data_IF_942387438694
#
_entry.id   IF_942387438694
#
_cell.length_a   1.000
_cell.length_b   1.000
_cell.length_c   1.000
_cell.angle_alpha   90.00
_cell.angle_beta   90.00
_cell.angle_gamma   90.00
#
_symmetry.space_group_name_H-M   'P 1'
#
loop_
_entity.id
_entity.type
_entity.pdbx_description
1 polymer ?
#
# COMPACT_ATOMS: atom_id res chain seq x y z
N UNK A 1 -23.71 -8.10 2.89
CA UNK A 1 -23.11 -6.92 3.81
C UNK A 1 -22.06 -8.00 4.71
N UNK A 2 -20.72 -7.94 4.55
CA UNK A 2 -20.11 -8.57 5.28
C UNK A 2 -19.63 -7.73 6.19
N UNK A 3 -19.06 -7.29 8.15
CA UNK A 3 -18.84 -6.57 8.38
C UNK A 3 -17.56 -6.96 8.42
N UNK A 4 -16.68 -5.93 9.06
CA UNK A 4 -14.87 -6.30 9.03
C UNK A 4 -15.00 -7.96 10.34
N UNK A 5 -15.53 -7.78 11.23
CA UNK A 5 -15.69 -8.73 12.02
C UNK A 5 -16.05 -9.96 11.40
N UNK A 6 -16.60 -9.99 10.38
CA UNK A 6 -17.25 -11.19 9.42
C UNK A 6 -15.78 -11.75 8.79
N UNK A 7 -15.12 -11.03 8.68
CA UNK A 7 -13.59 -10.85 7.73
C UNK A 7 -12.39 -11.64 8.15
N UNK A 8 -12.81 -11.09 9.75
CA UNK A 8 -11.60 -11.38 10.14
C UNK A 8 -11.38 -12.98 10.83
N UNK A 9 -12.84 -13.42 10.93
CA UNK A 9 -13.33 -14.81 11.43
C UNK A 9 -13.01 -15.62 10.10
N UNK A 10 -13.69 -15.23 9.08
CA UNK A 10 -12.89 -16.35 7.64
C UNK A 10 -11.58 -16.50 7.27
N UNK A 11 -10.54 -15.56 8.36
CA UNK A 11 -9.43 -16.01 8.17
C UNK A 11 -8.81 -17.60 7.98
N UNK A 12 -7.94 -18.16 7.35
CA UNK A 12 -7.83 -19.53 7.41
C UNK A 12 -6.75 -19.55 8.70
N UNK A 13 -7.09 -20.50 9.68
CA UNK A 13 -6.15 -20.68 10.86
C UNK A 13 -4.99 -21.27 10.85
N UNK A 14 -3.95 -20.28 11.53
CA UNK A 14 -2.23 -21.23 10.50
C UNK A 14 -1.66 -20.95 9.42
N UNK A 15 -2.49 -19.80 8.68
CA UNK A 15 -1.91 -18.77 7.32
C UNK A 15 -0.63 -17.61 8.18
N UNK A 16 0.69 -17.45 8.10
CA UNK A 16 1.63 -17.08 8.44
C UNK A 16 1.43 -16.08 7.29
N UNK A 17 1.63 -14.49 7.74
CA UNK A 17 2.00 -13.41 6.73
C UNK A 17 1.61 -12.13 7.51
N UNK A 18 1.94 -10.65 6.66
CA UNK A 18 1.56 -9.25 6.51
C UNK A 18 -0.36 -9.34 6.63
N UNK A 19 -0.98 -9.15 7.21
CA UNK A 19 -2.38 -8.53 6.25
C UNK A 19 -2.15 -7.09 6.35
N UNK A 20 -2.96 -6.33 4.92
CA UNK A 20 -2.76 -5.38 4.60
C UNK A 20 -4.02 -4.59 4.91
N UNK A 21 -4.00 -3.64 4.14
CA UNK A 21 -5.01 -2.30 4.21
C UNK A 21 -4.15 -1.12 3.35
N UNK A 22 -5.00 -0.65 2.41
CA UNK A 22 -4.77 0.00 1.50
C UNK A 22 -5.40 1.57 1.43
N UNK A 23 -4.80 2.71 0.97
CA UNK A 23 -5.42 4.15 1.22
C UNK A 23 -5.00 4.68 0.04
N UNK A 24 -5.97 4.93 -0.85
CA UNK A 24 -5.86 5.96 -2.11
C UNK A 24 -6.25 7.31 -2.13
N UNK A 25 -5.07 8.05 -1.75
CA UNK A 25 -5.30 9.46 -1.22
C UNK A 25 -4.84 10.67 -2.07
N UNK A 26 -4.86 11.82 -1.94
CA UNK A 26 -4.41 13.00 -2.37
C UNK A 26 -4.54 13.68 -1.60
N UNK A 27 -3.55 14.89 -2.33
CA UNK A 27 -3.44 16.55 -2.09
C UNK A 27 -4.40 17.38 -2.22
N UNK A 28 -4.14 18.47 -2.43
CA UNK A 28 -4.62 19.85 -2.89
C UNK A 28 -4.42 20.14 -4.07
N UNK A 29 -3.03 19.84 -4.80
CA UNK A 29 -2.32 20.03 -6.04
C UNK A 29 -2.83 18.83 -7.08
N UNK A 30 -3.66 17.70 -6.46
CA UNK A 30 -4.43 16.52 -7.20
C UNK A 30 -2.97 15.39 -7.42
N UNK A 31 -1.77 15.53 -6.80
CA UNK A 31 -0.92 14.47 -6.62
C UNK A 31 -1.52 13.23 -6.04
N UNK A 32 -1.51 11.95 -5.91
CA UNK A 32 -2.08 11.20 -5.61
C UNK A 32 -1.19 10.12 -5.23
N UNK A 33 -1.24 9.46 -4.46
CA UNK A 33 -0.60 7.95 -3.58
C UNK A 33 -2.01 6.82 -2.96
N UNK A 34 -0.68 5.56 -3.70
CA UNK A 34 -1.47 4.53 -2.83
C UNK A 34 -0.80 4.22 -2.40
N UNK A 35 -1.13 4.36 -0.67
CA UNK A 35 -0.29 3.67 0.38
C UNK A 35 -1.05 2.19 1.12
N UNK A 36 -0.11 1.72 1.10
CA UNK A 36 -0.30 0.45 1.88
C UNK A 36 0.52 0.00 3.15
N UNK A 37 -0.22 -0.26 3.87
CA UNK A 37 0.07 -0.36 5.57
C UNK A 37 -0.20 -2.22 5.95
N UNK A 38 0.28 -2.39 7.31
CA UNK A 38 -0.49 -2.76 8.21
C UNK A 38 -1.70 -2.84 8.65
N UNK A 39 -2.41 -4.15 8.62
CA UNK A 39 -3.89 -3.73 8.87
C UNK A 39 -4.44 -2.83 10.04
N UNK A 40 -3.78 -3.26 11.29
CA UNK A 40 -3.65 -2.79 12.56
C UNK A 40 -3.03 -1.04 12.33
N UNK A 41 -1.96 -0.58 11.43
CA UNK A 41 -1.52 0.38 11.97
C UNK A 41 -2.34 1.34 11.76
N UNK A 42 -2.29 2.47 13.12
CA UNK A 42 -2.88 3.44 13.08
C UNK A 42 -2.37 4.69 12.44
N UNK A 43 -2.84 5.23 11.55
CA UNK A 43 -2.74 6.09 10.14
C UNK A 43 -3.22 7.45 10.26
N UNK A 44 -2.18 8.39 11.45
CA UNK A 44 -2.25 10.00 11.16
C UNK A 44 -2.19 10.60 9.63
N UNK A 45 -3.37 11.06 9.03
CA UNK A 45 -3.06 11.47 7.38
C UNK A 45 -2.22 13.47 7.23
N UNK A 46 -1.98 13.38 8.68
CA UNK A 46 -1.47 14.82 9.11
C UNK A 46 0.33 14.48 8.62
N UNK A 47 0.47 13.61 9.80
CA UNK A 47 1.97 13.24 9.89
C UNK A 47 2.19 12.74 8.61
N UNK A 48 1.97 12.10 8.30
CA UNK A 48 1.56 11.30 6.63
C UNK A 48 1.61 12.12 5.31
N UNK A 49 1.41 12.84 5.56
CA UNK A 49 0.89 13.97 4.71
C UNK A 49 2.41 14.96 4.88
N UNK A 50 2.85 15.30 5.70
CA UNK A 50 4.51 15.89 6.24
C UNK A 50 5.64 15.11 5.67
N UNK A 51 5.53 13.82 6.05
CA UNK A 51 5.82 12.74 5.77
C UNK A 51 6.58 12.76 4.16
N UNK A 52 5.63 12.60 3.19
CA UNK A 52 5.23 12.46 2.05
C UNK A 52 5.71 13.95 1.45
N UNK A 53 5.50 14.77 1.79
CA UNK A 53 6.08 16.16 1.70
C UNK A 53 4.44 16.52 0.80
N UNK A 54 3.39 16.06 0.91
CA UNK A 54 2.23 16.53 0.06
C UNK A 54 1.50 17.25 0.91
N UNK A 55 1.63 17.97 1.80
CA UNK A 55 0.77 18.72 2.82
C UNK A 55 -0.24 17.85 3.53
N UNK A 56 -1.74 18.50 3.74
CA UNK A 56 -3.09 17.73 3.88
C UNK A 56 -3.03 17.14 2.87
N UNK A 57 -3.56 15.68 3.86
CA UNK A 57 -4.32 14.65 2.32
C UNK A 57 -5.58 14.46 2.79
N UNK A 58 -6.45 13.84 2.00
CA UNK A 58 -7.65 12.97 1.59
C UNK A 58 -7.65 12.16 1.12
N UNK A 59 -8.83 11.80 1.38
CA UNK A 59 -9.30 10.10 0.55
C UNK A 59 -9.72 10.75 -1.21
N UNK A 60 -8.97 10.02 -2.23
CA UNK A 60 -9.66 10.31 -3.49
C UNK A 60 -10.96 9.89 -3.82
N UNK A 61 -11.57 10.31 -4.55
CA UNK A 61 -12.96 10.14 -4.99
C UNK A 61 -12.97 9.18 -5.75
N UNK A 62 -14.03 8.23 -6.08
CA UNK A 62 -14.39 6.82 -6.41
C UNK A 62 -13.70 6.82 -8.16
N UNK A 63 -14.44 8.17 -8.66
CA UNK A 63 -14.12 8.33 -9.92
C UNK A 63 -12.80 8.50 -10.15
N UNK A 64 -11.66 8.80 -9.57
CA UNK A 64 -10.31 8.82 -9.76
C UNK A 64 -9.84 7.20 -9.59
N UNK A 65 -10.09 6.62 -8.15
CA UNK A 65 -9.77 5.30 -8.10
C UNK A 65 -9.85 4.37 -9.28
N UNK A 66 -11.74 4.80 -9.91
CA UNK A 66 -12.17 3.97 -11.28
C UNK A 66 -11.17 4.54 -12.46
N UNK A 67 -11.01 5.81 -12.48
CA UNK A 67 -9.95 6.38 -13.73
C UNK A 67 -8.40 6.07 -13.83
N UNK A 68 -7.59 6.07 -12.30
CA UNK A 68 -6.04 5.50 -12.53
C UNK A 68 -5.82 4.11 -11.92
N UNK A 69 -7.08 3.32 -11.16
CA UNK A 69 -6.45 2.36 -10.81
C UNK A 69 -7.39 0.60 -11.38
N UNK A 70 -8.05 1.88 -11.91
CA UNK A 70 -9.29 0.36 -12.82
C UNK A 70 -9.95 -0.71 -11.61
N UNK A 71 -10.23 0.47 -10.46
CA UNK A 71 -11.46 -0.52 -9.52
C UNK A 71 -12.03 0.26 -8.89
N UNK A 72 -13.01 -0.33 -7.82
CA UNK A 72 -14.15 0.61 -7.06
C UNK A 72 -14.22 0.64 -6.00
N UNK A 73 -14.82 1.26 -5.07
CA UNK A 73 -14.49 1.16 -3.17
C UNK A 73 -14.22 0.13 -3.07
N UNK A 74 -13.85 -0.24 -1.84
CA UNK A 74 -13.67 -1.20 -1.02
C UNK A 74 -12.80 -2.14 -1.43
N UNK A 75 -12.28 -2.14 -2.71
CA UNK A 75 -11.16 -3.37 -3.34
C UNK A 75 -9.98 -2.78 -3.33
N UNK A 76 -9.45 -1.76 -2.62
CA UNK A 76 -8.24 -0.79 -2.98
C UNK A 76 -6.99 -1.85 -2.78
N UNK A 77 -6.27 -1.77 -3.49
CA UNK A 77 -5.34 -3.12 -3.44
C UNK A 77 -4.14 -2.69 -3.82
N UNK A 78 -2.91 -2.24 -3.97
CA UNK A 78 -1.37 -2.68 -4.47
C UNK A 78 -1.60 -3.35 -5.79
N UNK A 79 -2.02 -4.11 -6.50
CA UNK A 79 -2.11 -4.89 -7.51
C UNK A 79 -2.67 -3.77 -8.72
N UNK A 80 -3.65 -2.90 -8.19
CA UNK A 80 -4.05 -2.34 -9.02
C UNK A 80 -3.15 -1.24 -9.83
N UNK A 81 -1.69 -1.21 -9.47
CA UNK A 81 -0.92 -0.07 -10.21
C UNK A 81 -0.81 -0.28 -11.47
N UNK A 82 -0.99 -1.59 -11.68
CA UNK A 82 -0.80 -2.40 -13.48
C UNK A 82 -1.90 -1.48 -14.29
N UNK A 83 -2.55 -0.92 -13.56
CA UNK A 83 -3.30 -0.22 -14.31
C UNK A 83 -3.23 0.90 -14.40
N UNK A 84 -2.53 1.90 -13.39
CA UNK A 84 -1.87 2.93 -13.82
C UNK A 84 -1.09 3.23 -14.86
N UNK A 85 -1.07 2.88 -16.42
CA UNK A 85 -0.04 3.10 -17.16
C UNK A 85 0.03 4.80 -17.12
N UNK A 86 -0.19 5.24 -16.43
CA UNK A 86 0.56 7.23 -16.53
C UNK A 86 1.08 7.36 -15.63
N UNK A 87 1.03 6.43 -14.73
CA UNK A 87 2.31 6.87 -13.72
C UNK A 87 1.91 8.16 -13.05
N UNK A 88 0.65 8.34 -12.39
CA UNK A 88 0.45 9.30 -12.03
C UNK A 88 0.01 9.16 -10.05
N UNK A 89 0.32 7.83 -9.91
CA UNK A 89 0.01 7.10 -8.52
C UNK A 89 1.39 6.73 -7.84
N UNK A 90 1.73 7.68 -6.85
CA UNK A 90 3.23 7.37 -6.33
C UNK A 90 2.68 6.57 -4.85
N UNK A 91 3.36 5.35 -5.10
CA UNK A 91 3.41 4.42 -4.09
C UNK A 91 4.46 4.08 -3.04
N UNK A 92 3.53 4.33 -2.11
CA UNK A 92 4.72 3.89 -0.43
C UNK A 92 3.49 3.14 0.08
N UNK A 93 4.80 2.18 1.04
CA UNK A 93 4.53 0.87 1.37
C UNK A 93 5.07 1.25 3.02
N UNK A 94 4.10 0.57 4.16
CA UNK A 94 4.75 0.44 5.41
C UNK A 94 6.13 -0.56 5.36
N UNK A 95 7.31 0.25 5.84
CA UNK A 95 8.35 -1.00 6.03
C UNK A 95 8.20 -2.16 7.17
N UNK A 96 7.45 -2.15 8.02
CA UNK A 96 6.68 -2.72 8.92
C UNK A 96 6.59 -3.92 8.31
N UNK A 97 5.63 -3.72 7.01
CA UNK A 97 5.36 -5.37 6.15
C UNK A 97 6.30 -6.21 5.45
N UNK A 98 7.87 -5.53 5.24
CA UNK A 98 8.71 -5.78 4.82
C UNK A 98 9.32 -7.48 5.59
N UNK A 99 8.99 -7.15 6.80
CA UNK A 99 9.41 -8.28 7.71
C UNK A 99 8.92 -9.68 7.72
N UNK A 100 7.68 -9.53 6.79
CA UNK A 100 7.04 -10.60 6.69
C UNK A 100 7.38 -11.71 5.36
N UNK A 101 7.74 -12.82 5.50
CA UNK A 101 7.61 -13.57 3.87
C UNK A 101 6.42 -13.24 2.78
N UNK A 102 5.57 -12.89 3.04
CA UNK A 102 4.46 -12.93 2.34
C UNK A 102 2.96 -11.95 3.07
N UNK A 103 2.71 -11.19 2.17
CA UNK A 103 1.42 -10.66 2.20
C UNK A 103 0.07 -10.99 1.80
N UNK A 104 -0.67 -10.72 2.37
CA UNK A 104 -2.08 -11.28 2.35
C UNK A 104 -2.94 -9.76 1.63
N UNK A 105 -3.06 -9.51 0.55
CA UNK A 105 -3.48 -8.45 -0.29
C UNK A 105 -5.56 -9.19 -0.75
N UNK A 106 -6.22 -7.94 -0.61
CA UNK A 106 -7.31 -8.13 -1.42
C UNK A 106 -6.94 -7.86 -2.32
N UNK A 107 -7.36 -9.23 -3.64
CA UNK A 107 -7.14 -9.18 -5.09
C UNK A 107 -8.13 -8.15 -5.60
N UNK A 108 -8.49 -6.48 -6.24
CA UNK A 108 -9.52 -6.02 -6.62
C UNK A 108 -10.80 -6.48 -6.37
N UNK A 109 -11.29 -7.14 -5.38
CA UNK A 109 -12.67 -7.56 -5.00
C UNK A 109 -12.29 -8.28 -3.33
N UNK A 110 -13.46 -7.47 -2.89
CA UNK A 110 -13.07 -7.48 -1.07
C UNK A 110 -13.77 -9.47 -0.46
N UNK A 111 -14.11 -10.21 -1.87
CA UNK A 111 -14.29 -11.83 -1.68
C UNK A 111 -13.30 -12.70 -1.40
N UNK A 112 -11.87 -11.95 -2.37
CA UNK A 112 -11.02 -12.83 -1.88
C UNK A 112 -9.85 -12.19 -1.69
N UNK A 113 -8.79 -13.31 -1.05
CA UNK A 113 -7.55 -12.83 -0.60
C UNK A 113 -6.60 -13.23 -1.76
N UNK A 114 -5.43 -12.95 -1.82
CA UNK A 114 -4.78 -13.35 -2.84
C UNK A 114 -3.27 -13.18 -1.71
N UNK A 115 -2.56 -14.49 -1.83
CA UNK A 115 -1.39 -14.28 -1.12
C UNK A 115 0.05 -14.41 -1.30
N UNK A 116 1.11 -13.45 -1.78
CA UNK A 116 1.98 -13.31 -2.30
C UNK A 116 3.36 -13.41 -1.43
N UNK A 117 4.53 -13.10 -2.26
CA UNK A 117 6.05 -13.05 -1.52
C UNK A 117 5.55 -11.22 -1.17
N UNK A 118 6.33 -10.86 -0.08
CA UNK A 118 6.64 -8.96 0.26
C UNK A 118 7.23 -8.67 -1.09
N UNK A 119 8.47 -9.45 -0.85
CA UNK A 119 9.80 -9.40 -2.29
C UNK A 119 8.77 -9.33 -3.78
N UNK A 120 7.92 -10.22 -4.02
CA UNK A 120 6.91 -10.22 -4.77
C UNK A 120 6.05 -8.80 -5.38
N UNK A 121 5.64 -8.06 -4.09
CA UNK A 121 4.42 -7.07 -4.28
C UNK A 121 5.76 -5.78 -4.63
N UNK A 122 7.03 -5.80 -3.92
CA UNK A 122 7.77 -4.83 -4.18
C UNK A 122 8.23 -4.72 -5.96
N UNK A 123 8.99 -5.62 -6.33
CA UNK A 123 9.32 -5.95 -7.65
C UNK A 123 8.16 -6.02 -8.95
N UNK A 124 6.89 -6.08 -8.46
CA UNK A 124 5.88 -5.88 -9.22
C UNK A 124 5.47 -4.15 -9.59
N UNK A 125 6.02 -3.66 -8.31
CA UNK A 125 5.13 -1.68 -7.70
C UNK A 125 6.68 -1.35 -8.90
N UNK A 126 7.82 -1.77 -8.84
CA UNK A 126 9.01 -1.48 -9.61
C UNK A 126 8.55 -1.37 -11.04
N UNK A 127 8.46 -2.79 -11.67
CA UNK A 127 8.10 -2.92 -13.06
C UNK A 127 6.98 -2.60 -13.47
N UNK A 128 6.03 -1.72 -12.86
CA UNK A 128 4.86 -1.60 -13.23
C UNK A 128 5.13 0.18 -13.18
N UNK A 129 6.40 0.74 -12.94
CA UNK A 129 6.76 2.11 -12.56
C UNK A 129 6.48 2.88 -11.71
N UNK A 130 6.30 2.13 -10.62
CA UNK A 130 5.49 2.55 -9.35
C UNK A 130 6.59 2.16 -8.51
N UNK A 131 8.11 2.92 -8.41
CA UNK A 131 8.91 1.80 -7.11
C UNK A 131 8.51 2.78 -5.31
N UNK A 132 8.28 2.01 -4.69
CA UNK A 132 7.89 2.44 -3.45
C UNK A 132 8.38 3.52 -2.55
N UNK A 133 7.61 4.44 -1.97
CA UNK A 133 8.27 4.91 -0.74
C UNK A 133 8.30 4.20 0.53
N UNK A 134 9.17 4.21 0.91
CA UNK A 134 8.92 3.51 2.36
C UNK A 134 8.53 3.76 3.45
N UNK A 135 7.82 3.90 4.21
CA UNK A 135 7.56 4.25 5.51
C UNK A 135 7.49 4.03 6.74
N UNK A 136 8.10 4.55 7.76
CA UNK A 136 8.24 4.19 9.28
C UNK A 136 7.15 4.75 9.96
N UNK A 137 6.36 4.19 10.40
CA UNK A 137 5.10 4.37 11.50
C UNK A 137 5.68 4.79 12.48
N UNK A 138 5.84 5.55 13.68
CA UNK A 138 6.64 5.72 15.07
C UNK A 138 5.62 5.97 15.81
N UNK A 139 5.76 4.72 16.98
CA UNK A 139 5.46 5.08 17.98
C UNK A 139 4.76 6.78 18.81
N UNK A 140 5.30 7.82 18.68
CA UNK A 140 5.06 9.15 18.60
C UNK A 140 3.84 9.52 17.55
N UNK A 141 3.43 8.80 16.80
CA UNK A 141 2.49 8.71 15.76
C UNK A 141 2.91 9.54 14.79
N UNK A 142 4.59 10.23 14.37
CA UNK A 142 5.90 10.51 13.41
C UNK A 142 5.44 9.62 12.22
N UNK A 143 5.76 9.56 11.16
CA UNK A 143 5.94 9.34 9.90
C UNK A 143 6.95 9.85 9.30
N UNK A 144 7.95 8.77 9.04
CA UNK A 144 9.16 8.96 8.21
C UNK A 144 9.23 8.22 7.33
N UNK A 145 10.07 8.69 6.12
CA UNK A 145 10.35 8.30 4.47
C UNK A 145 11.82 8.07 5.09
N UNK A 146 11.79 6.91 3.92
CA UNK A 146 13.27 6.31 3.30
C UNK A 146 13.57 7.26 2.29
N UNK A 147 13.72 7.65 1.35
CA UNK A 147 14.00 7.77 0.33
C UNK A 147 15.33 7.16 -0.46
N UNK A 148 16.44 6.87 0.72
CA UNK A 148 17.25 6.17 0.01
C UNK A 148 17.13 4.91 -0.79
N UNK A 149 16.82 4.91 -2.02
CA UNK A 149 16.70 3.97 -2.81
C UNK A 149 17.25 2.75 -3.41
N UNK A 150 16.73 1.34 -3.18
CA UNK A 150 16.72 0.53 -3.79
C UNK A 150 18.10 -0.86 -3.10
N UNK A 151 18.08 -0.62 -1.82
CA UNK A 151 18.17 -2.03 -1.33
C UNK A 151 17.56 -2.88 -0.86
N UNK A 152 17.27 -4.23 -1.33
CA UNK A 152 16.67 -4.93 -1.16
C UNK A 152 16.70 -5.43 0.99
N UNK A 153 16.01 -5.67 1.54
CA UNK A 153 16.23 -5.39 3.00
C UNK A 153 17.47 -6.83 3.40
N UNK A 154 18.02 -7.71 2.20
CA UNK A 154 19.31 -9.15 2.41
C UNK A 154 20.11 -8.25 1.82
N UNK A 155 20.33 -6.98 1.53
CA UNK A 155 21.90 -6.75 0.77
C UNK A 155 22.10 -6.96 -0.55
N UNK A 156 21.07 -8.11 -0.75
CA UNK A 156 21.39 -8.20 -2.88
C UNK A 156 21.44 -7.28 -3.50
N UNK A 157 21.96 -7.07 -4.27
CA UNK A 157 22.49 -5.72 -5.96
C UNK A 157 21.06 -6.12 -6.37
N UNK A 158 20.25 -4.86 -7.18
CA UNK A 158 19.67 -5.33 -8.10
C UNK A 158 20.04 -6.13 -9.35
N UNK A 159 19.37 -7.36 -9.89
CA UNK A 159 19.75 -8.20 -10.81
C UNK A 159 19.68 -7.10 -12.15
N UNK A 160 20.27 -7.08 -13.02
CA UNK A 160 20.57 -5.89 -14.70
C UNK A 160 19.42 -6.42 -14.82
#
# INVERSE_FOLDING_TARGET
MFTVTDSQALRPSGVSGGYTKNFFLRNKKKTMWLVTCDENQSVDLRHLGTALGAGRLSFASPERLMRFLGITTGAVSPLALINDVTHKVHFAIDRSLLRHDQLHVHPLVNTLTTTLPTIGLVQFAIKTGHPPDYLTFNHDGSVTIDTSSNKMPDGRLKAT
#
